data_IF_600215678380
#
_entry.id   IF_600215678380
#
_cell.length_a   1.000
_cell.length_b   1.000
_cell.length_c   1.000
_cell.angle_alpha   90.00
_cell.angle_beta   90.00
_cell.angle_gamma   90.00
#
_symmetry.space_group_name_H-M   'P 1'
#
loop_
_entity.id
_entity.type
_entity.pdbx_description
1 polymer ?
#
# COMPACT_ATOMS: atom_id res chain seq x y z
N UNK A 1 11.15 -73.51 -14.26
CA UNK A 1 10.62 -71.85 -14.18
C UNK A 1 10.71 -71.30 -13.15
N UNK A 2 10.80 -71.15 -11.68
CA UNK A 2 11.29 -70.13 -10.83
C UNK A 2 12.89 -69.29 -10.98
N UNK A 3 13.59 -70.09 -11.24
CA UNK A 3 14.86 -69.25 -11.61
C UNK A 3 14.90 -68.37 -12.21
N UNK A 4 13.87 -68.35 -13.29
CA UNK A 4 13.98 -67.26 -14.63
C UNK A 4 13.03 -65.62 -13.60
N UNK A 5 11.94 -65.60 -13.63
CA UNK A 5 11.33 -64.95 -12.77
C UNK A 5 12.11 -64.29 -11.65
N UNK A 6 12.96 -64.51 -11.00
CA UNK A 6 14.28 -64.25 -10.13
C UNK A 6 14.65 -63.35 -10.73
N UNK A 7 15.36 -63.51 -11.93
CA UNK A 7 16.22 -62.97 -12.96
C UNK A 7 15.42 -61.18 -13.36
N UNK A 8 14.32 -61.41 -13.44
CA UNK A 8 13.47 -60.04 -13.94
C UNK A 8 12.98 -59.35 -12.85
N UNK A 9 12.58 -59.64 -11.94
CA UNK A 9 12.90 -58.91 -10.34
C UNK A 9 14.03 -58.02 -10.28
N UNK A 10 15.26 -58.27 -10.34
CA UNK A 10 16.48 -57.37 -10.08
C UNK A 10 16.28 -56.37 -11.03
N UNK A 11 16.16 -56.19 -11.80
CA UNK A 11 16.47 -55.24 -12.58
C UNK A 11 14.88 -54.26 -12.80
N UNK A 12 14.45 -54.52 -12.45
CA UNK A 12 12.83 -53.76 -11.76
C UNK A 12 12.95 -53.21 -10.33
N UNK A 13 13.90 -53.92 -9.70
CA UNK A 13 14.02 -53.26 -8.83
C UNK A 13 14.77 -52.26 -8.54
N UNK A 14 15.80 -51.93 -9.64
CA UNK A 14 17.06 -51.22 -9.70
C UNK A 14 16.13 -50.17 -10.64
N UNK A 15 15.39 -50.28 -11.57
CA UNK A 15 14.84 -49.34 -12.35
C UNK A 15 13.91 -48.41 -11.11
N UNK A 16 13.09 -48.81 -10.32
CA UNK A 16 12.20 -48.03 -9.27
C UNK A 16 13.37 -47.78 -7.82
N UNK A 17 14.72 -47.96 -8.06
CA UNK A 17 15.48 -47.00 -7.24
C UNK A 17 16.33 -45.57 -7.93
N UNK A 18 16.12 -45.90 -8.98
CA UNK A 18 16.20 -44.84 -9.92
C UNK A 18 15.49 -43.44 -9.80
N UNK A 19 14.28 -44.02 -9.77
CA UNK A 19 13.17 -42.96 -9.39
C UNK A 19 12.91 -42.16 -8.23
N UNK A 20 13.23 -42.62 -7.50
CA UNK A 20 13.65 -41.95 -6.03
C UNK A 20 14.52 -41.19 -5.51
N UNK A 21 15.14 -40.61 -6.59
CA UNK A 21 16.15 -38.83 -6.53
C UNK A 21 15.57 -37.84 -6.69
N UNK A 22 14.54 -37.70 -6.00
CA UNK A 22 13.83 -36.04 -6.27
C UNK A 22 15.17 -34.92 -5.68
N UNK A 23 15.11 -34.74 -6.89
CA UNK A 23 16.08 -33.12 -6.09
C UNK A 23 15.05 -32.38 -5.34
N UNK A 24 15.22 -32.42 -4.46
CA UNK A 24 14.40 -31.37 -3.46
C UNK A 24 15.37 -29.90 -3.30
N UNK A 25 16.67 -29.68 -3.96
CA UNK A 25 17.49 -28.43 -4.05
C UNK A 25 17.41 -27.69 -5.21
N UNK A 26 15.91 -27.53 -5.94
CA UNK A 26 16.17 -27.06 -7.36
C UNK A 26 14.70 -25.83 -7.30
N UNK A 27 14.04 -26.11 -6.21
CA UNK A 27 12.47 -24.98 -5.90
C UNK A 27 13.80 -24.19 -5.03
N UNK A 28 14.37 -23.41 -4.56
CA UNK A 28 14.79 -22.11 -3.93
C UNK A 28 14.98 -21.30 -5.52
N UNK A 29 13.77 -20.87 -6.46
CA UNK A 29 12.94 -19.71 -6.35
C UNK A 29 13.95 -18.39 -6.23
N UNK A 30 15.12 -18.40 -6.54
CA UNK A 30 15.48 -16.99 -6.12
C UNK A 30 14.67 -15.95 -6.48
N UNK A 31 14.49 -15.16 -5.18
CA UNK A 31 13.63 -14.17 -5.13
C UNK A 31 13.12 -12.91 -5.94
N UNK A 32 12.33 -12.99 -6.30
CA UNK A 32 12.12 -12.07 -8.11
C UNK A 32 12.88 -10.74 -7.85
N UNK A 33 13.98 -10.82 -8.13
CA UNK A 33 15.42 -9.62 -7.96
C UNK A 33 14.85 -8.28 -8.05
N UNK A 34 13.52 -8.09 -8.40
CA UNK A 34 12.96 -6.77 -8.76
C UNK A 34 11.43 -6.40 -7.40
N UNK A 35 11.70 -7.46 -6.69
CA UNK A 35 10.75 -7.34 -5.40
C UNK A 35 11.72 -7.68 -3.98
N UNK A 36 11.60 -6.59 -3.46
CA UNK A 36 12.31 -6.93 -2.14
C UNK A 36 10.93 -7.72 -1.20
N UNK A 37 11.65 -8.67 -0.46
CA UNK A 37 10.50 -9.47 0.32
C UNK A 37 9.96 -8.65 1.24
N UNK A 38 9.08 -8.59 1.82
CA UNK A 38 8.08 -7.94 3.33
C UNK A 38 9.54 -8.33 4.14
N UNK A 39 9.93 -8.83 4.60
CA UNK A 39 11.26 -9.22 5.71
C UNK A 39 12.60 -8.65 5.37
N UNK A 40 12.96 -8.31 4.25
CA UNK A 40 14.08 -8.11 4.29
C UNK A 40 13.90 -6.37 3.65
N UNK A 41 12.51 -5.41 3.93
CA UNK A 41 12.60 -4.07 3.97
C UNK A 41 12.86 -3.17 4.68
N UNK A 42 12.90 -3.81 5.86
CA UNK A 42 14.01 -3.14 6.95
C UNK A 42 14.74 -3.59 7.88
N UNK A 43 15.63 -4.20 6.72
CA UNK A 43 16.74 -5.42 7.25
C UNK A 43 18.50 -4.04 8.08
N UNK A 44 17.95 -2.90 6.94
CA UNK A 44 19.11 -1.97 7.19
C UNK A 44 18.09 -0.97 7.27
N UNK A 45 19.52 0.31 7.25
CA UNK A 45 19.10 2.01 7.10
C UNK A 45 18.78 2.43 5.57
N UNK A 46 19.53 1.62 4.77
CA UNK A 46 19.34 1.88 2.71
C UNK A 46 18.17 1.18 2.28
N UNK A 47 17.47 -0.11 3.34
CA UNK A 47 16.71 -0.10 2.34
C UNK A 47 15.24 0.30 3.02
N UNK A 48 15.54 0.73 4.28
CA UNK A 48 13.71 0.73 5.01
C UNK A 48 13.94 2.69 4.04
N UNK A 49 15.44 3.32 4.25
CA UNK A 49 14.68 4.50 3.26
C UNK A 49 14.38 4.45 1.77
N UNK A 50 14.99 3.24 1.58
CA UNK A 50 13.90 2.97 0.13
C UNK A 50 12.41 2.69 -0.20
N UNK A 51 12.40 2.12 0.98
CA UNK A 51 10.58 1.69 1.31
C UNK A 51 10.40 3.53 1.27
N UNK A 52 10.55 3.83 2.30
CA UNK A 52 9.96 5.39 2.29
C UNK A 52 9.96 6.13 1.41
N UNK A 53 11.12 6.20 0.10
CA UNK A 53 11.23 7.04 -0.96
C UNK A 53 10.72 6.48 -1.85
N UNK A 54 10.22 4.87 -2.09
CA UNK A 54 9.00 4.48 -2.62
C UNK A 54 7.34 4.82 -2.37
N UNK A 55 7.08 5.44 -0.95
CA UNK A 55 6.23 6.31 -0.80
C UNK A 55 5.76 7.54 -1.04
N UNK A 56 6.57 7.94 -1.11
CA UNK A 56 6.85 9.33 -1.71
C UNK A 56 6.61 9.46 -3.35
N UNK A 57 7.34 8.41 -3.92
CA UNK A 57 6.96 8.44 -5.40
C UNK A 57 5.87 8.33 -5.74
N UNK A 58 5.04 6.86 -5.03
CA UNK A 58 3.52 6.49 -5.07
C UNK A 58 2.72 8.53 -4.74
N UNK A 59 2.93 9.05 -4.03
CA UNK A 59 2.43 10.49 -3.38
C UNK A 59 2.40 11.36 -4.62
N UNK A 60 3.31 11.38 -5.36
CA UNK A 60 4.16 12.27 -6.67
C UNK A 60 3.50 11.92 -8.19
N UNK A 61 2.94 10.37 -8.08
CA UNK A 61 2.50 9.99 -9.33
C UNK A 61 1.91 11.32 -10.43
N UNK A 62 1.80 11.05 -10.97
CA UNK A 62 0.58 11.58 -12.30
C UNK A 62 -0.70 11.61 -12.66
N UNK A 63 -1.55 11.59 -11.38
CA UNK A 63 -2.79 10.52 -11.34
C UNK A 63 -3.96 11.58 -10.93
N UNK A 64 -3.75 12.93 -10.70
CA UNK A 64 -4.77 14.10 -9.95
C UNK A 64 -4.77 13.39 -8.34
N UNK A 65 -4.14 12.69 -7.96
CA UNK A 65 -4.21 12.69 -6.39
C UNK A 65 -4.58 13.90 -5.85
N UNK A 66 -4.30 13.96 -4.46
CA UNK A 66 -4.13 14.52 -3.54
C UNK A 66 -2.44 15.07 -2.79
N UNK A 67 -1.59 14.08 -3.12
CA UNK A 67 -0.49 14.30 -3.60
C UNK A 67 0.16 15.10 -4.39
N UNK A 68 -0.64 15.43 -5.80
CA UNK A 68 -0.10 16.15 -6.95
C UNK A 68 -1.53 17.39 -7.48
N UNK A 69 -1.89 17.41 -8.80
CA UNK A 69 -2.79 18.92 -8.80
C UNK A 69 -4.24 18.66 -8.85
N UNK A 70 -4.66 17.35 -7.61
CA UNK A 70 -6.06 17.07 -7.25
C UNK A 70 -6.95 18.01 -6.68
N UNK A 71 -5.39 18.26 -5.86
CA UNK A 71 -6.37 19.56 -4.85
C UNK A 71 -6.90 20.80 -4.86
N UNK A 72 -6.07 21.38 -6.17
CA UNK A 72 -6.21 22.62 -7.42
C UNK A 72 -7.25 22.14 -8.08
N UNK A 73 -7.28 20.91 -8.81
CA UNK A 73 -8.46 20.60 -9.85
C UNK A 73 -10.10 20.43 -9.31
N UNK A 74 -10.00 19.22 -8.90
CA UNK A 74 -11.60 19.01 -8.05
C UNK A 74 -12.18 20.61 -7.85
N UNK A 75 -11.56 21.01 -6.41
CA UNK A 75 -12.34 22.15 -5.86
C UNK A 75 -12.35 23.42 -6.62
N UNK A 76 -11.16 23.63 -7.66
CA UNK A 76 -11.41 24.66 -8.58
C UNK A 76 -12.56 24.19 -9.87
N UNK A 77 -12.83 23.13 -9.85
CA UNK A 77 -14.07 22.41 -10.91
C UNK A 77 -15.42 23.46 -10.38
N UNK A 78 -15.56 23.06 -8.93
CA UNK A 78 -16.33 23.10 -8.08
C UNK A 78 -16.71 24.97 -7.81
N UNK A 79 -15.45 25.38 -7.51
CA UNK A 79 -15.46 26.79 -7.80
C UNK A 79 -15.74 27.51 -8.70
N UNK A 80 -15.67 26.95 -9.79
CA UNK A 80 -16.38 27.66 -11.17
C UNK A 80 -14.41 28.59 -11.79
N UNK A 81 -13.44 28.35 -11.27
CA UNK A 81 -12.35 28.87 -11.57
C UNK A 81 -11.32 28.35 -12.55
N UNK A 82 -11.50 27.02 -12.50
CA UNK A 82 -11.55 25.69 -13.93
C UNK A 82 -12.56 25.51 -14.91
N UNK A 83 -12.21 25.46 -15.75
CA UNK A 83 -12.92 25.07 -17.13
C UNK A 83 -12.17 24.18 -17.85
N UNK A 84 -13.33 23.58 -18.11
CA UNK A 84 -12.30 21.99 -19.06
C UNK A 84 -12.49 21.82 -20.15
N UNK A 85 -11.88 21.30 -20.92
CA UNK A 85 -11.92 20.77 -22.60
C UNK A 85 -12.22 19.39 -22.71
N UNK A 86 -11.70 18.65 -21.76
CA UNK A 86 -12.38 16.90 -21.71
C UNK A 86 -13.39 17.11 -21.89
N UNK A 87 -13.88 15.63 -22.55
CA UNK A 87 -15.07 15.13 -22.36
C UNK A 87 -16.09 14.10 -21.45
N UNK A 88 -14.86 14.21 -20.19
CA UNK A 88 -15.08 13.11 -19.09
C UNK A 88 -16.13 13.42 -18.36
N UNK A 89 -16.84 12.68 -18.47
CA UNK A 89 -18.63 12.83 -17.91
C UNK A 89 -18.59 13.38 -16.17
N UNK A 90 -17.37 12.62 -15.90
CA UNK A 90 -17.08 12.63 -13.90
C UNK A 90 -16.62 13.82 -13.52
N UNK A 91 -16.38 14.38 -14.40
CA UNK A 91 -15.98 15.89 -14.08
C UNK A 91 -16.87 16.78 -14.44
N UNK A 92 -18.04 16.76 -14.70
CA UNK A 92 -19.49 17.77 -14.93
C UNK A 92 -20.04 17.96 -13.53
N UNK A 93 -19.94 16.43 -12.80
CA UNK A 93 -20.67 16.35 -11.37
C UNK A 93 -19.94 17.36 -10.46
N UNK A 94 -18.92 17.73 -10.71
CA UNK A 94 -18.29 18.87 -10.16
C UNK A 94 -17.98 20.52 -10.57
N UNK A 95 -17.71 20.30 -11.47
CA UNK A 95 -18.54 22.06 -12.32
C UNK A 95 -19.79 22.39 -12.25
N UNK A 96 -20.86 21.04 -12.24
CA UNK A 96 -22.54 21.43 -11.79
C UNK A 96 -23.18 21.36 -10.48
N UNK A 97 -21.74 21.16 -9.43
CA UNK A 97 -22.24 21.06 -8.05
C UNK A 97 -23.21 19.78 -7.95
N UNK A 98 -23.01 18.90 -8.52
CA UNK A 98 -23.79 17.39 -8.52
C UNK A 98 -22.98 16.09 -8.53
N UNK A 99 -22.35 15.97 -7.22
CA UNK A 99 -21.45 15.04 -6.94
C UNK A 99 -22.36 14.01 -6.65
N UNK A 100 -22.15 12.58 -6.99
CA UNK A 100 -22.52 11.60 -6.46
C UNK A 100 -21.35 10.93 -6.01
N UNK A 101 -22.37 9.64 -5.24
CA UNK A 101 -21.44 9.26 -3.97
C UNK A 101 -20.23 8.10 -5.04
N UNK A 102 -20.89 7.65 -6.39
CA UNK A 102 -20.13 6.64 -6.73
C UNK A 102 -19.15 7.58 -7.65
N UNK A 103 -18.80 8.42 -7.79
CA UNK A 103 -18.26 9.51 -8.64
C UNK A 103 -16.50 9.01 -8.82
N UNK A 104 -15.83 8.32 -9.72
CA UNK A 104 -15.15 7.15 -10.35
C UNK A 104 -14.04 8.37 -10.21
N UNK A 105 -13.92 9.69 -10.16
CA UNK A 105 -12.21 10.15 -9.86
C UNK A 105 -12.14 10.46 -8.53
N UNK A 106 -13.14 10.64 -7.70
CA UNK A 106 -13.41 11.03 -6.43
C UNK A 106 -12.83 9.44 -5.49
N UNK A 107 -13.28 8.63 -6.27
CA UNK A 107 -13.50 7.21 -5.57
C UNK A 107 -12.41 6.64 -5.76
N UNK A 108 -11.32 6.87 -7.18
CA UNK A 108 -10.50 6.26 -7.48
C UNK A 108 -8.99 7.12 -7.19
N UNK A 109 -8.76 8.67 -7.34
CA UNK A 109 -7.58 9.37 -7.14
C UNK A 109 -7.50 9.78 -5.90
N UNK A 110 -8.69 10.06 -5.59
CA UNK A 110 -8.63 10.72 -3.57
C UNK A 110 -9.09 10.26 -3.09
N UNK A 111 -9.91 8.98 -2.88
CA UNK A 111 -9.87 8.19 -1.78
C UNK A 111 -9.83 6.70 -1.47
N UNK A 112 -9.45 6.40 -2.65
CA UNK A 112 -8.38 4.93 -2.38
C UNK A 112 -6.98 5.17 -2.14
N UNK A 113 -6.88 6.14 -3.58
CA UNK A 113 -5.14 6.56 -3.47
C UNK A 113 -4.40 7.30 -2.22
N UNK A 114 -5.41 8.05 -1.24
CA UNK A 114 -4.93 8.19 0.24
C UNK A 114 -4.97 7.26 0.86
N UNK A 115 -6.08 6.35 1.15
CA UNK A 115 -5.90 4.91 1.49
C UNK A 115 -5.03 3.90 1.29
N UNK A 116 -4.75 3.92 0.43
CA UNK A 116 -3.58 3.12 0.06
C UNK A 116 -2.00 3.56 0.57
N UNK A 117 -2.12 5.15 0.23
CA UNK A 117 -0.78 5.84 0.98
C UNK A 117 -0.74 5.82 2.55
N UNK A 118 -1.81 5.70 3.34
CA UNK A 118 -1.93 5.76 4.70
C UNK A 118 -1.55 4.05 4.97
N UNK A 119 -1.92 3.22 4.17
CA UNK A 119 -1.43 1.90 4.68
C UNK A 119 -0.17 1.65 4.69
N UNK A 120 0.54 2.43 3.05
CA UNK A 120 1.55 2.23 3.44
C UNK A 120 2.35 2.61 4.16
N UNK A 121 2.19 3.85 4.84
CA UNK A 121 2.76 5.01 5.78
C UNK A 121 3.10 3.98 7.26
N UNK A 122 1.87 3.59 7.18
CA UNK A 122 1.25 2.86 7.85
C UNK A 122 2.31 1.68 8.63
N UNK A 123 2.45 0.75 7.29
CA UNK A 123 3.51 -0.32 7.14
C UNK A 123 5.06 -0.28 7.11
N UNK A 124 5.76 1.31 6.80
CA UNK A 124 7.06 1.78 7.05
C UNK A 124 7.07 2.32 8.83
N UNK A 125 5.65 2.44 9.04
CA UNK A 125 5.93 2.97 10.68
C UNK A 125 5.91 1.69 11.34
N UNK A 126 5.38 0.32 11.24
CA UNK A 126 5.29 -0.48 12.12
C UNK A 126 6.43 -1.37 11.68
N UNK A 127 7.51 -1.35 10.50
CA UNK A 127 8.65 -2.02 10.28
C UNK A 127 9.95 -0.95 10.94
N UNK A 128 9.61 -0.20 10.84
CA UNK A 128 10.71 0.98 12.21
C UNK A 128 10.29 0.63 13.33
N UNK A 129 9.44 0.47 14.10
CA UNK A 129 9.02 0.44 15.53
C UNK A 129 9.93 -0.55 16.12
N UNK A 130 10.52 -0.18 16.70
CA UNK A 130 11.28 -1.64 17.99
C UNK A 130 12.47 -2.28 17.22
N UNK A 131 12.62 -1.65 15.62
CA UNK A 131 13.19 -2.61 14.83
C UNK A 131 15.02 -2.52 15.06
N UNK A 132 15.62 -3.08 15.65
CA UNK A 132 17.05 -2.95 16.53
C UNK A 132 18.16 -2.77 14.92
N UNK A 133 17.74 -3.20 13.86
CA UNK A 133 18.21 -3.00 12.73
C UNK A 133 19.10 -1.97 12.11
N UNK A 134 18.12 -1.11 12.11
CA UNK A 134 18.02 0.35 11.65
C UNK A 134 18.32 1.20 12.86
N UNK A 135 18.94 2.48 12.25
CA UNK A 135 20.28 3.20 12.90
C UNK A 135 19.46 4.26 13.76
N UNK A 136 19.28 4.68 15.07
CA UNK A 136 18.53 5.94 15.69
C UNK A 136 18.14 6.65 14.71
N UNK A 137 19.01 7.76 14.38
CA UNK A 137 18.87 8.78 13.87
C UNK A 137 17.58 8.90 12.26
N UNK A 138 18.13 7.73 11.82
CA UNK A 138 17.41 6.94 10.19
C UNK A 138 15.88 7.32 11.02
N UNK A 139 15.84 5.75 11.79
CA UNK A 139 14.73 5.84 12.33
C UNK A 139 13.97 6.86 12.85
N UNK A 140 14.41 7.68 13.41
CA UNK A 140 13.74 9.17 14.10
C UNK A 140 12.75 10.13 12.68
N UNK A 141 14.21 10.25 11.73
CA UNK A 141 13.78 10.59 10.38
C UNK A 141 12.56 9.75 9.80
N UNK A 142 13.07 8.83 9.74
CA UNK A 142 11.83 7.89 8.40
C UNK A 142 10.53 7.81 9.55
N UNK A 143 10.15 7.90 10.64
CA UNK A 143 9.19 7.67 11.15
C UNK A 143 8.71 9.32 10.96
N UNK A 144 8.95 9.98 11.58
CA UNK A 144 8.74 11.75 11.40
C UNK A 144 7.93 11.55 10.17
N UNK A 145 8.74 11.34 9.16
CA UNK A 145 8.28 11.33 7.51
C UNK A 145 6.92 10.81 7.34
N UNK A 146 6.76 9.38 7.60
CA UNK A 146 5.65 8.60 7.45
C UNK A 146 4.81 9.12 8.26
N UNK A 147 4.72 9.48 9.89
CA UNK A 147 3.42 10.15 10.22
C UNK A 147 3.11 11.53 9.65
N UNK A 148 3.94 11.99 9.04
CA UNK A 148 3.58 13.08 8.37
C UNK A 148 2.82 13.09 6.98
N UNK A 149 3.21 12.16 6.46
CA UNK A 149 2.41 11.76 5.00
C UNK A 149 0.83 11.33 5.83
N UNK A 150 0.90 10.06 6.35
CA UNK A 150 -0.22 9.77 7.12
C UNK A 150 -1.20 10.50 7.26
N UNK A 151 -0.45 11.76 8.26
CA UNK A 151 -1.51 12.60 8.52
C UNK A 151 -2.42 13.76 7.87
N UNK A 152 -1.50 14.31 6.35
CA UNK A 152 -1.50 14.78 5.53
C UNK A 152 -2.45 14.23 4.54
N UNK A 153 -2.47 13.02 4.20
CA UNK A 153 -3.62 12.47 3.18
C UNK A 153 -5.07 12.52 4.51
N UNK A 154 -5.40 12.03 6.23
CA UNK A 154 -5.88 11.96 6.79
C UNK A 154 -6.93 13.91 6.97
N UNK A 155 -5.55 14.75 6.79
CA UNK A 155 -6.05 16.01 6.52
C UNK A 155 -6.82 16.36 5.40
N UNK A 156 -6.54 16.21 4.66
CA UNK A 156 -7.20 16.24 3.44
C UNK A 156 -8.65 15.69 3.14
N UNK A 157 -8.17 14.19 3.42
CA UNK A 157 -9.69 13.26 3.18
C UNK A 157 -11.22 14.15 4.40
N UNK A 158 -10.36 14.44 6.03
CA UNK A 158 -11.16 15.37 6.46
C UNK A 158 -11.93 16.51 6.23
N UNK A 159 -11.67 17.53 4.82
CA UNK A 159 -11.20 18.41 4.47
C UNK A 159 -12.65 18.19 3.35
N UNK A 160 -12.64 17.18 2.84
CA UNK A 160 -13.10 17.17 1.68
C UNK A 160 -14.70 15.86 1.70
N UNK A 161 -14.35 15.10 2.27
CA UNK A 161 -15.16 14.48 2.79
C UNK A 161 -15.99 14.27 4.34
N UNK A 162 -15.38 15.16 5.06
CA UNK A 162 -15.56 15.21 6.63
C UNK A 162 -15.60 14.05 7.54
N UNK A 163 -16.42 13.38 8.44
CA UNK A 163 -15.36 12.88 9.12
C UNK A 163 -15.21 11.33 8.43
N UNK A 164 -14.15 11.18 8.56
CA UNK A 164 -13.67 9.61 7.97
C UNK A 164 -12.99 9.00 8.76
N UNK A 165 -13.09 7.03 8.42
CA UNK A 165 -12.32 6.21 9.16
C UNK A 165 -10.65 6.89 9.54
N UNK A 166 -10.23 6.68 10.99
CA UNK A 166 -8.97 6.50 10.82
C UNK A 166 -8.37 5.57 11.00
N UNK A 167 -7.51 5.19 10.08
CA UNK A 167 -6.18 3.63 9.75
C UNK A 167 -5.31 3.92 10.65
N UNK A 168 -5.12 3.87 12.09
CA UNK A 168 -4.19 3.59 12.70
C UNK A 168 -3.43 2.28 12.58
N UNK A 169 -3.54 1.33 12.38
CA UNK A 169 -3.13 0.27 12.29
C UNK A 169 -3.19 -0.71 11.46
N UNK A 170 -2.45 -1.62 10.49
CA UNK A 170 -2.47 -2.37 9.35
C UNK A 170 -3.55 -3.11 9.35
N UNK A 171 -5.06 -2.73 10.00
CA UNK A 171 -5.83 -3.42 9.77
C UNK A 171 -7.20 -2.70 9.04
N UNK A 172 -7.36 -3.46 7.77
CA UNK A 172 -8.77 -2.47 7.01
C UNK A 172 -9.45 -2.91 7.54
N UNK A 173 -9.83 -4.44 8.20
CA UNK A 173 -11.06 -4.79 8.16
C UNK A 173 -11.82 -4.20 9.44
N UNK A 174 -11.69 -2.93 10.39
CA UNK A 174 -12.01 -2.45 11.26
C UNK A 174 -11.72 -1.12 11.17
N UNK A 175 -11.93 -0.65 9.51
CA UNK A 175 -12.34 0.47 9.21
C UNK A 175 -14.01 1.23 8.83
N UNK A 176 -14.15 0.24 8.62
CA UNK A 176 -16.14 -0.44 8.44
C UNK A 176 -16.91 0.12 9.89
N UNK A 177 -16.31 0.08 10.77
CA UNK A 177 -17.10 -0.17 12.17
C UNK A 177 -16.53 1.03 13.02
N UNK A 178 -16.23 2.17 12.38
CA UNK A 178 -15.59 2.84 13.20
C UNK A 178 -16.61 4.18 13.65
N UNK A 179 -17.39 4.65 14.54
CA UNK A 179 -18.24 5.59 14.46
C UNK A 179 -17.49 6.95 14.19
N UNK A 180 -18.20 7.90 13.34
CA UNK A 180 -18.00 9.04 12.62
C UNK A 180 -17.50 9.79 13.70
N UNK A 181 -16.38 10.65 13.60
CA UNK A 181 -16.15 11.86 15.11
C UNK A 181 -16.32 12.99 14.34
N UNK A 182 -17.04 14.08 14.75
CA UNK A 182 -17.31 15.39 15.20
C UNK A 182 -15.89 15.85 14.66
N UNK A 183 -15.48 16.78 13.65
CA UNK A 183 -14.15 16.70 13.26
C UNK A 183 -13.12 17.74 14.16
N UNK A 184 -13.69 18.15 14.89
CA UNK A 184 -12.83 18.71 16.36
C UNK A 184 -12.15 17.62 17.04
N UNK A 185 -13.33 16.53 17.80
CA UNK A 185 -12.72 15.34 18.04
C UNK A 185 -11.63 14.20 17.31
N UNK A 186 -11.91 14.24 15.60
CA UNK A 186 -11.06 13.77 14.40
C UNK A 186 -9.81 14.65 14.70
N UNK A 187 -9.43 15.51 14.40
CA UNK A 187 -8.56 16.45 14.67
C UNK A 187 -7.58 16.30 15.36
N UNK A 188 -7.91 16.37 17.05
CA UNK A 188 -7.47 16.35 18.62
C UNK A 188 -6.89 14.56 18.00
N UNK A 189 -7.71 13.73 17.40
CA UNK A 189 -7.01 12.31 17.47
C UNK A 189 -5.46 12.32 15.94
N UNK A 190 -5.99 12.77 15.45
CA UNK A 190 -5.20 13.39 14.28
C UNK A 190 -3.67 13.69 14.95
N UNK A 191 -3.65 14.81 15.66
CA UNK A 191 -2.66 15.52 16.21
C UNK A 191 -2.10 14.58 17.45
N UNK A 192 -2.19 13.57 17.85
CA UNK A 192 -2.15 12.20 18.78
C UNK A 192 -1.34 11.37 18.03
N UNK A 193 -1.27 11.20 16.68
CA UNK A 193 -0.74 10.34 15.99
C UNK A 193 0.63 11.16 14.97
#
# INVERSE_FOLDING_TARGET
MKKFMKRIQVPIVLVLMITGSSCEKIVEVSSPSDRIISAEVFSNDATATAALLGLYQDMTGLNGSVGNFGLSLYPGLSAGEISRSSSVAAYDEFSNNALVSNNSLLGTYIWNKAYNLIFQANSIIAGLQDNPSISTPVKNQLLGEARFIRAFYHFYLLNLFGPVPLSRRLIISRVQSLPELRKVNYMRRLYQI
#
